data_IF_964437858019
#
_entry.id   IF_964437858019
#
_cell.length_a   1.000
_cell.length_b   1.000
_cell.length_c   1.000
_cell.angle_alpha   90.00
_cell.angle_beta   90.00
_cell.angle_gamma   90.00
#
_symmetry.space_group_name_H-M   'P 1'
#
loop_
_entity.id
_entity.type
_entity.pdbx_description
1 polymer ?
#
# COMPACT_ATOMS: atom_id res chain seq x y z
N UNK A 1 64.25 -15.47 -17.90
CA UNK A 1 62.49 -15.62 -16.49
C UNK A 1 61.87 -14.70 -17.19
N UNK A 2 61.19 -14.69 -17.92
CA UNK A 2 60.93 -15.63 -19.26
C UNK A 2 60.41 -17.26 -18.43
N UNK A 3 59.23 -17.33 -18.10
CA UNK A 3 58.42 -18.33 -18.08
C UNK A 3 57.08 -18.50 -17.26
N UNK A 4 56.37 -17.48 -17.54
CA UNK A 4 54.62 -18.04 -17.43
C UNK A 4 53.92 -17.67 -18.22
N UNK A 5 53.77 -16.56 -19.07
CA UNK A 5 52.93 -15.79 -20.41
C UNK A 5 53.55 -16.21 -21.25
N UNK A 6 54.61 -16.53 -22.19
CA UNK A 6 54.95 -17.35 -23.24
C UNK A 6 54.19 -18.57 -23.47
N UNK A 7 54.15 -19.21 -22.54
CA UNK A 7 53.11 -20.26 -22.60
C UNK A 7 51.55 -20.90 -22.63
N UNK A 8 51.00 -19.55 -22.67
CA UNK A 8 49.30 -19.49 -22.95
C UNK A 8 48.93 -19.61 -24.20
N UNK A 9 49.94 -18.65 -24.78
CA UNK A 9 50.09 -18.43 -26.55
C UNK A 9 50.21 -18.99 -26.96
N UNK A 10 50.63 -20.36 -26.91
CA UNK A 10 51.38 -21.87 -27.42
C UNK A 10 50.75 -22.99 -27.53
N UNK A 11 49.49 -22.40 -26.85
CA UNK A 11 48.76 -23.67 -26.59
C UNK A 11 47.08 -23.40 -26.79
N UNK A 12 46.79 -22.33 -27.93
CA UNK A 12 45.67 -22.14 -28.54
C UNK A 12 45.58 -20.98 -29.11
N UNK A 13 45.90 -21.22 -30.63
CA UNK A 13 45.91 -20.20 -31.38
C UNK A 13 45.02 -19.47 -31.67
N UNK A 14 43.41 -19.66 -31.25
CA UNK A 14 42.07 -19.80 -31.24
C UNK A 14 42.11 -18.46 -29.89
N UNK A 15 43.01 -17.84 -29.10
CA UNK A 15 42.60 -17.03 -28.71
C UNK A 15 43.37 -15.90 -28.65
N UNK A 16 43.90 -15.58 -30.69
CA UNK A 16 44.50 -14.52 -30.59
C UNK A 16 43.07 -13.66 -31.20
N UNK A 17 43.14 -12.69 -30.17
CA UNK A 17 42.38 -10.97 -30.16
C UNK A 17 41.37 -11.71 -30.86
N UNK A 18 39.94 -11.86 -30.25
CA UNK A 18 38.59 -11.60 -30.43
C UNK A 18 38.31 -10.07 -31.11
N UNK A 19 37.84 -10.50 -33.12
CA UNK A 19 37.34 -9.24 -33.33
C UNK A 19 36.85 -8.68 -32.00
N UNK A 20 36.98 -7.05 -32.45
CA UNK A 20 36.46 -6.12 -31.31
C UNK A 20 34.57 -6.08 -31.93
N UNK A 21 34.07 -6.62 -33.05
CA UNK A 21 32.94 -6.53 -33.61
C UNK A 21 32.11 -8.02 -32.81
N UNK A 22 32.55 -9.14 -32.39
CA UNK A 22 32.92 -10.45 -31.82
C UNK A 22 32.04 -10.27 -30.66
N UNK A 23 33.47 -9.27 -29.48
CA UNK A 23 33.21 -9.20 -28.61
C UNK A 23 32.07 -8.23 -28.08
N UNK A 24 32.05 -7.23 -28.90
CA UNK A 24 30.89 -6.30 -28.78
C UNK A 24 29.21 -7.19 -29.00
N UNK A 25 29.08 -8.25 -29.75
CA UNK A 25 28.26 -8.35 -30.37
C UNK A 25 27.69 -9.87 -29.27
N UNK A 26 28.72 -10.27 -28.39
CA UNK A 26 29.00 -11.69 -27.06
C UNK A 26 28.29 -10.83 -25.92
N UNK A 27 28.83 -9.17 -25.98
CA UNK A 27 28.44 -8.56 -24.47
C UNK A 27 27.30 -8.39 -24.95
N UNK A 28 26.29 -7.60 -26.10
CA UNK A 28 24.92 -7.35 -26.73
C UNK A 28 24.30 -8.65 -26.03
N UNK A 29 24.73 -9.84 -26.65
CA UNK A 29 24.19 -11.23 -26.41
C UNK A 29 23.43 -11.63 -25.07
N UNK A 30 24.86 -11.08 -23.78
CA UNK A 30 24.77 -11.06 -22.87
C UNK A 30 24.11 -10.58 -22.13
N UNK A 31 23.85 -9.37 -22.22
CA UNK A 31 22.88 -7.72 -22.25
C UNK A 31 21.79 -8.08 -22.71
N UNK A 32 21.26 -8.81 -23.70
CA UNK A 32 19.94 -9.37 -23.74
C UNK A 32 19.30 -10.16 -23.16
N UNK A 33 20.01 -11.24 -22.81
CA UNK A 33 20.07 -12.46 -21.58
C UNK A 33 19.86 -11.87 -20.34
N UNK A 34 20.77 -10.56 -19.76
CA UNK A 34 20.22 -10.42 -18.52
C UNK A 34 20.11 -9.24 -17.70
N UNK A 35 19.51 -8.19 -19.31
CA UNK A 35 19.11 -6.99 -18.91
C UNK A 35 17.29 -7.86 -19.03
N UNK A 36 16.36 -7.89 -18.61
CA UNK A 36 15.63 -8.27 -18.61
C UNK A 36 14.70 -7.15 -19.46
N UNK A 37 13.94 -7.69 -20.45
CA UNK A 37 13.17 -6.33 -21.63
C UNK A 37 12.73 -5.17 -20.78
N UNK A 38 12.82 -4.17 -20.68
CA UNK A 38 12.18 -3.04 -19.98
C UNK A 38 10.54 -3.00 -20.17
N UNK A 39 10.43 -3.88 -19.51
CA UNK A 39 8.97 -4.15 -18.83
C UNK A 39 8.02 -2.97 -18.61
N UNK A 40 7.35 -2.38 -19.37
CA UNK A 40 6.58 -1.23 -19.86
C UNK A 40 5.66 -0.98 -18.78
N UNK A 41 5.43 -0.19 -17.94
CA UNK A 41 4.57 -0.15 -17.01
C UNK A 41 3.38 1.22 -17.45
N UNK A 42 1.67 0.08 -17.17
CA UNK A 42 1.04 1.07 -17.55
C UNK A 42 0.67 1.44 -15.93
N UNK A 43 0.61 3.30 -15.97
CA UNK A 43 -0.14 3.82 -15.13
C UNK A 43 -1.49 3.62 -15.23
N UNK A 44 -2.23 3.56 -14.07
CA UNK A 44 -3.60 3.70 -13.84
C UNK A 44 -4.19 4.98 -12.68
N UNK A 45 -5.41 5.10 -13.12
CA UNK A 45 -6.71 5.55 -11.70
C UNK A 45 -7.46 5.16 -11.77
N UNK A 46 -7.88 5.05 -9.87
CA UNK A 46 -8.79 4.54 -8.93
C UNK A 46 -9.75 5.79 -8.91
N UNK A 47 -11.11 5.97 -9.55
CA UNK A 47 -11.98 6.58 -9.02
C UNK A 47 -13.52 6.46 -8.61
N UNK A 48 -13.83 6.69 -7.45
CA UNK A 48 -15.01 6.95 -6.82
C UNK A 48 -16.08 7.70 -7.53
N UNK A 49 -17.15 6.99 -7.89
CA UNK A 49 -18.34 7.57 -8.37
C UNK A 49 -19.69 6.87 -7.58
N UNK A 50 -20.96 7.84 -7.22
CA UNK A 50 -22.01 7.08 -7.50
C UNK A 50 -23.02 7.35 -8.12
N UNK A 51 -24.16 6.53 -8.40
CA UNK A 51 -25.18 6.65 -9.66
C UNK A 51 -26.12 7.37 -8.61
N UNK A 52 -26.90 8.19 -9.36
CA UNK A 52 -28.09 9.11 -8.93
C UNK A 52 -29.66 7.98 -8.83
N UNK A 53 -30.19 7.69 -7.54
CA UNK A 53 -30.84 6.68 -7.52
C UNK A 53 -32.39 7.68 -7.09
N UNK A 54 -33.27 7.26 -8.07
CA UNK A 54 -34.73 7.79 -7.25
C UNK A 54 -34.95 7.47 -5.99
N UNK A 55 -35.29 8.62 -5.32
CA UNK A 55 -35.61 8.59 -3.51
C UNK A 55 -36.98 9.59 -3.52
N UNK A 56 -37.75 9.35 -3.01
CA UNK A 56 -38.91 9.77 -3.07
C UNK A 56 -39.21 10.64 -1.54
N UNK A 57 -38.05 10.78 -0.90
CA UNK A 57 -37.46 11.85 0.06
C UNK A 57 -36.66 12.50 0.11
N UNK A 58 -36.50 12.55 -0.73
CA UNK A 58 -35.38 13.67 -1.40
C UNK A 58 -36.27 14.81 -1.98
N UNK A 59 -35.17 15.74 -1.81
CA UNK A 59 -36.10 17.15 -2.76
C UNK A 59 -36.11 16.91 -3.95
N UNK A 60 -35.04 16.81 -4.62
CA UNK A 60 -35.03 16.55 -5.77
C UNK A 60 -36.05 15.51 -6.91
N UNK A 61 -36.06 14.31 -6.01
CA UNK A 61 -36.60 13.43 -6.56
C UNK A 61 -35.48 12.19 -6.14
N UNK A 62 -34.18 12.50 -6.30
CA UNK A 62 -33.07 11.52 -6.19
C UNK A 62 -32.08 11.69 -5.55
N UNK A 63 -31.52 10.62 -4.93
CA UNK A 63 -30.24 11.08 -4.30
C UNK A 63 -29.39 10.19 -4.30
N UNK A 64 -27.94 10.23 -4.10
CA UNK A 64 -27.13 9.38 -4.63
C UNK A 64 -26.55 8.26 -3.83
N UNK A 65 -26.40 7.25 -4.73
CA UNK A 65 -27.05 5.83 -4.34
C UNK A 65 -25.15 4.50 -3.72
N UNK A 66 -25.19 3.78 -3.70
CA UNK A 66 -24.40 3.12 -3.15
C UNK A 66 -23.09 3.73 -4.12
N UNK A 67 -21.82 3.56 -3.49
CA UNK A 67 -20.27 4.09 -3.91
C UNK A 67 -20.06 2.82 -4.70
N UNK A 68 -19.01 3.19 -6.01
CA UNK A 68 -18.38 2.55 -6.61
C UNK A 68 -17.31 2.86 -7.64
N UNK A 69 -16.30 1.96 -7.65
CA UNK A 69 -14.92 2.28 -8.28
C UNK A 69 -14.69 2.14 -9.58
N UNK A 70 -13.95 2.72 -10.26
CA UNK A 70 -13.71 1.93 -11.86
C UNK A 70 -12.04 2.66 -11.63
N UNK A 71 -11.73 1.78 -12.52
CA UNK A 71 -10.22 1.81 -12.83
C UNK A 71 -10.39 2.65 -14.62
N UNK A 72 -8.85 3.23 -14.42
CA UNK A 72 -8.72 4.05 -16.08
C UNK A 72 -7.21 4.22 -16.24
N UNK A 73 -6.81 3.37 -17.56
CA UNK A 73 -5.48 3.73 -18.21
C UNK A 73 -5.57 5.17 -18.91
N UNK A 74 -3.74 5.07 -18.84
CA UNK A 74 -3.88 6.69 -20.32
C UNK A 74 -5.11 6.75 -21.09
N UNK A 75 -4.96 4.97 -21.91
CA UNK A 75 -5.76 4.78 -22.93
C UNK A 75 -7.64 4.90 -23.15
N UNK A 76 -8.01 4.98 -20.93
CA UNK A 76 -8.78 5.38 -20.83
C UNK A 76 -9.45 7.01 -20.68
N UNK A 77 -8.70 7.86 -21.16
CA UNK A 77 -8.66 9.17 -20.54
C UNK A 77 -10.30 9.80 -21.35
N UNK A 78 -10.91 9.53 -22.31
CA UNK A 78 -12.34 9.34 -22.81
C UNK A 78 -13.21 9.07 -21.73
N UNK A 79 -12.92 7.73 -21.38
CA UNK A 79 -13.73 6.85 -20.48
C UNK A 79 -13.95 7.50 -19.17
N UNK A 80 -12.86 8.39 -18.76
CA UNK A 80 -12.65 8.99 -17.84
C UNK A 80 -13.56 10.19 -18.03
N UNK A 81 -13.28 10.85 -18.68
CA UNK A 81 -14.25 12.44 -19.13
C UNK A 81 -15.57 12.35 -18.89
N UNK A 82 -16.29 11.35 -19.28
CA UNK A 82 -17.53 10.30 -19.55
C UNK A 82 -17.61 10.58 -18.26
N UNK A 83 -17.39 9.43 -17.32
CA UNK A 83 -17.22 9.27 -15.71
C UNK A 83 -17.65 10.88 -15.07
N UNK A 84 -17.48 11.96 -15.54
CA UNK A 84 -17.04 12.83 -14.77
C UNK A 84 -18.23 13.97 -15.17
N UNK A 85 -18.59 13.79 -16.86
CA UNK A 85 -19.68 14.48 -17.45
C UNK A 85 -21.02 13.53 -17.43
N UNK A 86 -21.10 12.57 -17.47
CA UNK A 86 -22.18 11.36 -17.72
C UNK A 86 -23.50 12.29 -16.42
N UNK A 87 -24.15 12.85 -17.13
CA UNK A 87 -25.48 12.48 -16.39
C UNK A 87 -25.90 11.22 -15.86
N UNK A 88 -26.28 11.49 -14.37
CA UNK A 88 -26.71 9.93 -13.87
C UNK A 88 -25.71 9.49 -12.99
N UNK A 89 -24.55 10.09 -13.01
CA UNK A 89 -23.20 9.99 -12.26
C UNK A 89 -22.75 11.28 -11.59
N UNK A 90 -22.31 10.76 -9.39
CA UNK A 90 -21.42 11.54 -9.08
C UNK A 90 -20.19 11.58 -8.88
N UNK A 91 -19.38 12.40 -9.84
CA UNK A 91 -17.86 12.12 -9.18
C UNK A 91 -17.33 12.45 -8.20
N UNK A 92 -17.01 11.25 -7.49
CA UNK A 92 -16.02 11.98 -6.36
C UNK A 92 -15.21 12.13 -6.02
N UNK A 93 -13.93 12.13 -7.16
CA UNK A 93 -12.36 12.05 -6.78
C UNK A 93 -11.66 10.82 -7.58
N UNK A 94 -10.27 11.23 -7.85
CA UNK A 94 -9.43 9.84 -7.39
C UNK A 94 -8.89 9.60 -6.30
N UNK A 95 -9.01 8.58 -5.91
CA UNK A 95 -9.11 7.93 -4.66
C UNK A 95 -7.44 7.51 -4.78
N UNK A 96 -7.12 6.56 -5.88
CA UNK A 96 -5.87 5.85 -6.08
C UNK A 96 -4.85 6.12 -7.63
N UNK A 97 -3.94 6.00 -7.66
CA UNK A 97 -3.13 5.98 -8.76
C UNK A 97 -1.89 4.57 -8.59
N UNK A 98 -1.81 3.63 -9.51
CA UNK A 98 -0.87 2.65 -9.46
C UNK A 98 0.20 2.88 -10.80
N UNK A 99 0.69 1.84 -10.96
CA UNK A 99 1.65 1.16 -11.70
C UNK A 99 1.24 0.00 -11.70
N UNK A 100 1.65 -1.14 -12.81
CA UNK A 100 1.69 -2.31 -13.11
C UNK A 100 2.53 -2.95 -14.69
N UNK A 101 3.30 -3.51 -14.22
CA UNK A 101 3.39 -4.63 -15.65
C UNK A 101 2.52 -4.27 -16.83
N UNK A 102 2.39 -3.98 -18.03
CA UNK A 102 2.05 -4.75 -18.91
C UNK A 102 2.11 -5.88 -19.48
N UNK A 103 1.38 -6.49 -18.65
CA UNK A 103 1.73 -8.05 -18.42
C UNK A 103 0.33 -8.50 -18.25
N UNK A 104 -0.17 -9.81 -18.84
CA UNK A 104 -1.37 -10.27 -18.24
C UNK A 104 -1.51 -10.18 -16.39
N UNK A 105 -0.53 -11.07 -16.17
CA UNK A 105 -0.26 -10.93 -14.97
C UNK A 105 -0.12 -9.32 -13.87
N UNK A 106 0.23 -8.42 -14.65
CA UNK A 106 0.38 -6.83 -14.11
C UNK A 106 -0.98 -6.48 -14.49
N UNK A 107 -1.79 -7.03 -15.41
CA UNK A 107 -3.10 -6.27 -15.36
C UNK A 107 -3.99 -7.06 -14.30
N UNK A 108 -3.66 -7.78 -13.81
CA UNK A 108 -4.70 -9.08 -12.74
C UNK A 108 -4.10 -8.32 -11.74
N UNK A 109 -3.05 -8.32 -10.90
CA UNK A 109 -2.33 -7.22 -10.21
C UNK A 109 -2.99 -6.20 -10.11
N UNK A 110 -2.96 -5.20 -10.82
CA UNK A 110 -3.73 -4.00 -11.16
C UNK A 110 -5.35 -4.25 -11.00
N UNK A 111 -5.68 -4.77 -10.80
CA UNK A 111 -7.23 -5.14 -10.70
C UNK A 111 -7.11 -5.29 -8.72
N UNK A 112 -6.95 -6.29 -8.29
CA UNK A 112 -6.66 -6.81 -6.97
C UNK A 112 -6.54 -4.97 -6.19
N UNK A 113 -5.23 -4.89 -6.74
CA UNK A 113 -4.67 -3.63 -5.83
C UNK A 113 -5.70 -2.26 -6.20
N UNK A 114 -6.36 -2.17 -7.09
CA UNK A 114 -7.33 -1.04 -7.20
C UNK A 114 -8.76 -1.50 -6.42
N UNK A 115 -9.40 -2.49 -6.34
CA UNK A 115 -10.24 -3.24 -5.49
C UNK A 115 -9.48 -3.31 -4.37
N UNK A 116 -8.39 -3.52 -3.65
CA UNK A 116 -7.76 -3.16 -2.42
C UNK A 116 -8.05 -1.66 -1.83
N UNK A 117 -7.58 -1.15 -2.53
CA UNK A 117 -7.73 0.80 -2.28
C UNK A 117 -8.77 1.54 -2.15
N UNK A 118 -9.63 0.54 -3.26
CA UNK A 118 -11.16 1.32 -3.25
C UNK A 118 -11.70 0.95 -1.53
N UNK A 119 -11.51 -0.72 -1.22
CA UNK A 119 -11.71 -1.26 -0.04
C UNK A 119 -11.36 -0.34 1.52
N UNK A 120 -9.87 -0.20 0.88
CA UNK A 120 -9.24 0.78 2.21
C UNK A 120 -9.99 2.15 2.20
N UNK A 121 -10.23 2.71 1.63
CA UNK A 121 -10.84 4.36 0.91
C UNK A 121 -12.37 4.29 1.86
N UNK A 122 -12.72 3.29 1.74
CA UNK A 122 -14.19 3.21 1.94
C UNK A 122 -14.30 2.86 3.38
N UNK A 123 -13.44 2.10 3.67
CA UNK A 123 -13.34 1.63 5.35
C UNK A 123 -13.18 2.79 6.11
N UNK A 124 -12.16 3.81 5.58
CA UNK A 124 -11.63 4.57 6.08
C UNK A 124 -12.50 5.49 6.32
N UNK A 125 -13.41 5.91 4.96
CA UNK A 125 -14.23 6.65 5.27
C UNK A 125 -15.48 6.23 6.20
N UNK A 126 -15.74 5.25 6.63
CA UNK A 126 -16.71 4.38 7.82
C UNK A 126 -16.01 4.94 8.85
N UNK A 127 -14.94 5.12 9.12
CA UNK A 127 -14.01 5.32 10.40
C UNK A 127 -13.90 6.87 11.16
N UNK A 128 -13.76 7.54 10.10
CA UNK A 128 -14.09 8.88 10.04
C UNK A 128 -14.36 9.72 8.80
N UNK A 129 -14.97 11.08 9.54
CA UNK A 129 -15.73 11.89 8.29
C UNK A 129 -14.67 12.76 7.82
N UNK A 130 -13.38 12.31 7.38
CA UNK A 130 -12.41 12.61 6.90
C UNK A 130 -11.24 11.61 5.87
N UNK A 131 -12.30 10.50 6.17
CA UNK A 131 -11.71 8.96 5.17
C UNK A 131 -9.94 9.20 5.40
N UNK A 132 -9.76 8.31 4.62
CA UNK A 132 -8.24 7.88 4.55
C UNK A 132 -6.98 9.11 4.29
N UNK A 133 -7.27 10.06 3.82
CA UNK A 133 -6.54 10.70 3.83
C UNK A 133 -6.17 11.47 5.02
N UNK A 134 -7.10 11.09 6.26
CA UNK A 134 -6.73 12.00 7.15
C UNK A 134 -6.70 10.89 8.14
N UNK A 135 -6.05 9.77 7.92
CA UNK A 135 -5.35 8.88 8.68
C UNK A 135 -4.11 8.71 7.90
N UNK A 136 -3.67 9.20 7.03
CA UNK A 136 -2.04 9.14 6.47
C UNK A 136 -1.87 10.68 6.92
N UNK A 137 -2.80 11.40 6.72
CA UNK A 137 -2.00 13.22 7.67
C UNK A 137 -1.49 13.06 9.28
N UNK A 138 -1.99 11.67 9.77
CA UNK A 138 -2.36 11.76 10.79
C UNK A 138 -0.43 10.47 11.57
N UNK A 139 -0.89 9.56 10.49
CA UNK A 139 0.15 8.35 10.91
C UNK A 139 1.10 8.53 9.99
N UNK A 140 1.42 9.07 8.95
CA UNK A 140 2.51 9.41 7.83
C UNK A 140 1.96 10.47 6.61
N UNK A 141 2.70 11.69 7.43
CA UNK A 141 2.12 13.07 6.81
C UNK A 141 2.70 13.13 6.08
N UNK A 142 4.18 12.75 5.52
CA UNK A 142 4.83 12.35 4.22
C UNK A 142 4.37 11.61 3.13
N UNK A 143 3.55 10.76 3.47
CA UNK A 143 2.67 9.79 1.98
C UNK A 143 2.22 10.99 1.21
N UNK A 144 2.09 10.51 -0.05
CA UNK A 144 0.74 10.66 -1.11
C UNK A 144 -0.57 10.08 -0.76
N UNK A 145 -1.75 10.80 -0.25
CA UNK A 145 -2.82 9.74 -0.41
C UNK A 145 -3.28 9.08 -1.53
N UNK A 146 -2.84 9.32 -2.99
CA UNK A 146 -3.39 9.10 -4.01
C UNK A 146 -2.70 8.02 -4.60
N UNK A 147 -1.51 7.85 -3.73
CA UNK A 147 -0.37 6.72 -4.03
C UNK A 147 0.01 5.32 -2.90
N UNK A 148 -0.06 6.14 -1.57
CA UNK A 148 -0.19 5.33 -0.29
C UNK A 148 -1.23 4.89 0.42
N UNK A 149 -1.52 3.93 1.11
CA UNK A 149 -2.59 3.33 1.59
C UNK A 149 -2.42 3.33 3.21
N UNK A 150 -3.07 3.88 4.34
CA UNK A 150 -3.02 3.86 5.77
C UNK A 150 -2.89 2.01 5.93
N UNK A 151 -3.49 0.93 5.18
CA UNK A 151 -2.75 -0.10 4.94
C UNK A 151 -1.92 -0.82 5.19
N UNK A 152 -0.56 0.05 4.65
CA UNK A 152 0.11 -0.01 4.19
C UNK A 152 1.47 0.70 4.67
N UNK A 153 1.36 1.70 5.74
CA UNK A 153 2.05 2.52 6.96
C UNK A 153 2.57 1.33 7.55
N UNK A 154 3.78 1.28 8.18
CA UNK A 154 4.66 0.61 9.15
C UNK A 154 4.20 1.17 10.29
N UNK A 155 4.63 0.04 11.68
CA UNK A 155 4.63 0.20 12.89
C UNK A 155 4.96 0.79 13.35
N UNK A 156 6.44 1.54 13.14
CA UNK A 156 6.90 2.94 13.41
C UNK A 156 6.37 4.44 13.00
N UNK A 157 6.07 3.92 11.88
CA UNK A 157 5.19 5.73 11.14
C UNK A 157 3.62 5.36 12.53
N UNK A 158 3.31 4.36 12.75
CA UNK A 158 2.15 4.34 13.88
C UNK A 158 2.46 4.91 15.38
N UNK A 159 4.09 4.60 15.79
CA UNK A 159 4.55 4.44 16.82
C UNK A 159 4.95 5.97 17.30
N UNK A 160 5.55 6.52 15.77
CA UNK A 160 6.03 7.94 15.71
C UNK A 160 4.83 8.85 15.94
N UNK A 161 3.56 8.45 15.61
CA UNK A 161 2.17 9.47 15.99
C UNK A 161 1.92 9.71 17.29
N UNK A 162 1.68 8.20 17.95
CA UNK A 162 1.17 8.05 18.99
C UNK A 162 1.24 9.10 20.10
N UNK A 163 1.92 10.14 20.32
CA UNK A 163 2.29 11.04 21.39
C UNK A 163 1.18 12.22 20.93
N UNK A 164 0.71 11.90 19.50
CA UNK A 164 -0.27 12.76 19.37
C UNK A 164 -2.08 12.19 19.87
N UNK A 165 -2.82 12.92 20.32
CA UNK A 165 -3.60 12.68 21.01
C UNK A 165 -4.45 11.68 19.35
N UNK A 166 -4.61 12.69 18.66
CA UNK A 166 -5.86 11.94 17.58
C UNK A 166 -5.24 10.99 16.75
N UNK A 167 -3.83 10.37 16.83
CA UNK A 167 -3.41 9.08 16.46
C UNK A 167 -3.98 8.00 17.52
N UNK A 168 -4.08 8.29 18.76
CA UNK A 168 -4.35 7.33 19.53
C UNK A 168 -5.46 7.15 19.69
N UNK A 169 -6.53 7.91 19.14
CA UNK A 169 -8.03 7.53 18.71
C UNK A 169 -8.25 7.00 17.54
N UNK A 170 -7.36 7.36 16.68
CA UNK A 170 -7.58 6.69 15.03
C UNK A 170 -7.05 5.40 15.07
N UNK A 171 -5.76 5.20 16.18
CA UNK A 171 -5.34 3.77 16.06
C UNK A 171 -6.56 2.86 16.87
N UNK A 172 -7.17 3.60 18.02
CA UNK A 172 -8.28 2.43 18.45
C UNK A 172 -9.75 2.09 17.40
N UNK A 173 -9.97 3.20 16.93
CA UNK A 173 -10.91 2.72 15.61
C UNK A 173 -10.29 1.93 14.71
N UNK A 174 -9.50 2.21 14.24
CA UNK A 174 -8.62 1.72 13.02
C UNK A 174 -8.71 -0.02 13.60
N UNK A 175 -8.13 -0.57 14.75
CA UNK A 175 -8.05 -2.14 15.42
C UNK A 175 -9.38 -2.60 15.93
N UNK A 176 -10.16 -1.82 15.64
CA UNK A 176 -11.97 -2.02 15.90
C UNK A 176 -12.55 -2.50 14.34
N UNK A 177 -11.98 -2.01 13.27
CA UNK A 177 -12.71 -2.53 11.97
C UNK A 177 -11.51 -3.79 11.43
N UNK A 178 -13.07 -4.74 11.67
CA UNK A 178 -12.05 -6.05 10.97
C UNK A 178 -11.58 -5.74 9.30
N UNK A 179 -12.44 -4.81 8.48
CA UNK A 179 -12.00 -4.97 7.01
C UNK A 179 -10.97 -4.32 6.71
N UNK A 180 -10.68 -2.56 8.07
CA UNK A 180 -9.58 -2.78 7.43
C UNK A 180 -8.42 -3.41 8.12
N UNK A 181 -8.55 -3.70 9.45
CA UNK A 181 -7.54 -5.07 9.61
C UNK A 181 -7.03 -5.81 8.91
N UNK A 182 -8.08 -6.47 8.44
CA UNK A 182 -7.33 -7.80 7.38
C UNK A 182 -6.73 -6.91 6.09
N UNK A 183 -7.26 -5.77 5.86
CA UNK A 183 -6.33 -5.54 4.58
C UNK A 183 -4.69 -4.78 5.08
N UNK A 184 -4.61 -4.34 6.57
CA UNK A 184 -3.40 -4.42 7.26
C UNK A 184 -2.17 -5.26 6.71
N UNK A 185 -1.28 -4.36 6.86
CA UNK A 185 0.34 -4.85 7.09
C UNK A 185 0.10 -5.92 8.08
N UNK A 186 0.61 -7.23 8.25
CA UNK A 186 0.59 -8.07 9.56
C UNK A 186 1.00 -7.38 10.72
N UNK A 187 2.28 -7.06 10.64
CA UNK A 187 2.73 -6.14 11.64
C UNK A 187 2.39 -4.96 12.17
N UNK A 188 2.06 -3.95 11.42
CA UNK A 188 1.06 -3.01 11.99
C UNK A 188 0.02 -3.33 12.52
N UNK A 189 -0.92 -4.69 12.17
CA UNK A 189 -2.31 -4.97 12.40
C UNK A 189 -1.34 -5.58 13.62
N UNK A 190 -0.38 -6.08 14.50
CA UNK A 190 -0.36 -6.67 15.59
C UNK A 190 -0.34 -5.86 16.57
N UNK A 191 0.89 -4.84 16.24
CA UNK A 191 0.52 -3.02 17.12
C UNK A 191 -0.69 -2.57 17.10
N UNK A 192 -1.75 -2.46 15.59
CA UNK A 192 -3.17 -1.57 16.65
C UNK A 192 -3.96 -2.87 17.11
N UNK A 193 -3.80 -3.94 16.59
CA UNK A 193 -4.66 -4.98 17.43
C UNK A 193 -4.11 -4.43 19.47
N UNK A 194 -2.98 -4.34 19.22
CA UNK A 194 -2.74 -4.50 20.90
C UNK A 194 -3.10 -3.35 21.11
N UNK A 195 -3.05 -1.93 20.54
CA UNK A 195 -3.39 -1.01 21.26
C UNK A 195 -5.08 -0.42 21.29
N UNK A 196 -5.86 -1.44 20.54
CA UNK A 196 -7.11 -1.47 20.17
C UNK A 196 -7.88 -2.09 21.58
N UNK A 197 -7.54 -3.37 21.62
CA UNK A 197 -7.29 -4.23 22.98
C UNK A 197 -7.17 -3.50 24.48
N UNK A 198 -5.95 -2.66 24.36
CA UNK A 198 -5.56 -2.14 25.89
C UNK A 198 -6.41 -0.55 25.93
N UNK A 199 -7.12 -0.36 24.50
CA UNK A 199 -8.46 1.12 25.11
C UNK A 199 -9.18 0.55 25.74
N UNK A 200 -9.47 -0.70 25.48
CA UNK A 200 -11.15 -1.35 26.29
C UNK A 200 -10.72 -1.48 27.60
N UNK A 201 -9.36 -1.52 28.70
CA UNK A 201 -9.19 -2.10 29.39
C UNK A 201 -9.08 -0.46 30.58
N UNK A 202 -9.67 -0.52 31.86
CA UNK A 202 -9.40 0.55 32.56
C UNK A 202 -8.29 1.02 32.49
N UNK A 203 -8.29 2.46 33.26
CA UNK A 203 -7.16 3.61 32.51
C UNK A 203 -6.83 4.43 31.69
N UNK A 204 -6.88 5.45 31.23
CA UNK A 204 -5.97 6.02 30.28
C UNK A 204 -5.14 6.01 30.00
N UNK A 205 -4.70 5.80 28.89
CA UNK A 205 -2.62 5.99 29.13
C UNK A 205 -2.59 6.86 28.60
N UNK A 206 -1.24 8.00 29.02
CA UNK A 206 -0.92 8.89 28.29
C UNK A 206 -0.45 8.56 27.01
N UNK A 207 0.51 9.36 26.13
CA UNK A 207 1.11 9.71 24.94
C UNK A 207 2.51 8.60 25.06
N UNK A 208 3.12 8.79 25.95
CA UNK A 208 4.53 7.58 26.67
C UNK A 208 4.19 6.60 26.60
N UNK A 209 3.17 6.22 27.52
CA UNK A 209 3.11 4.98 27.96
C UNK A 209 2.07 4.41 26.70
N UNK A 210 1.13 4.77 26.22
CA UNK A 210 0.54 4.22 24.75
C UNK A 210 1.61 3.97 23.64
N UNK A 211 3.00 4.70 23.76
CA UNK A 211 4.17 4.76 22.65
C UNK A 211 4.97 3.61 22.88
N UNK A 212 5.01 3.47 24.22
CA UNK A 212 6.46 2.20 25.35
C UNK A 212 5.33 1.14 25.13
N UNK A 213 4.08 1.11 25.40
CA UNK A 213 3.48 -0.43 24.46
C UNK A 213 2.93 -0.84 23.41
N UNK A 214 3.18 0.51 22.45
CA UNK A 214 3.07 0.05 21.11
C UNK A 214 4.50 -0.56 20.90
N UNK A 215 5.29 -0.31 21.14
CA UNK A 215 6.69 -0.36 20.86
C UNK A 215 7.29 -2.30 21.98
N UNK A 216 6.96 -1.87 22.48
CA UNK A 216 6.81 -3.69 23.28
C UNK A 216 5.89 -4.38 22.50
N UNK A 217 4.72 -4.29 22.09
CA UNK A 217 3.70 -5.10 20.80
C UNK A 217 4.63 -5.74 20.04
N UNK A 218 5.18 -4.47 19.37
CA UNK A 218 5.90 -4.68 17.98
C UNK A 218 7.39 -5.67 18.41
N UNK A 219 7.99 -5.56 19.25
CA UNK A 219 9.20 -6.86 19.96
C UNK A 219 8.26 -8.03 19.89
N UNK A 220 7.25 -7.94 20.63
CA UNK A 220 7.02 -9.38 21.11
C UNK A 220 5.75 -9.81 19.42
N UNK A 221 5.58 -9.20 18.40
CA UNK A 221 5.74 -9.76 17.58
C UNK A 221 6.51 -10.38 16.49
N UNK A 222 7.95 -9.34 16.66
CA UNK A 222 9.07 -10.20 16.45
C UNK A 222 9.42 -11.45 17.24
N UNK A 223 9.51 -11.84 18.13
CA UNK A 223 9.87 -12.72 19.33
C UNK A 223 8.66 -13.67 18.68
N UNK A 224 7.12 -13.37 17.99
CA UNK A 224 6.19 -14.53 17.54
C UNK A 224 5.88 -15.20 18.39
N UNK A 225 5.18 -13.56 19.53
CA UNK A 225 4.26 -14.13 20.97
C UNK A 225 3.14 -13.49 20.00
N UNK A 226 1.58 -14.59 20.63
CA UNK A 226 0.23 -13.93 20.00
C UNK A 226 -0.04 -12.50 21.14
N UNK A 227 -0.56 -11.86 19.83
CA UNK A 227 -0.89 -10.87 20.73
C UNK A 227 -2.37 -10.87 22.04
N UNK A 228 -2.78 -11.89 22.30
CA UNK A 228 -3.97 -12.52 22.73
C UNK A 228 -2.64 -12.63 24.51
N UNK A 229 -1.74 -13.29 24.20
CA UNK A 229 -0.61 -13.82 25.57
C UNK A 229 0.54 -12.34 25.72
N UNK A 230 0.33 -11.83 24.52
CA UNK A 230 0.95 -10.17 25.42
C UNK A 230 0.17 -9.80 25.80
N UNK A 231 -1.18 -9.32 25.54
CA UNK A 231 -2.08 -8.42 26.10
C UNK A 231 -2.62 -9.24 27.87
N UNK A 232 -2.62 -10.33 27.64
CA UNK A 232 -2.51 -10.82 29.23
C UNK A 232 -1.30 -10.81 30.24
N UNK A 233 0.01 -10.70 29.84
CA UNK A 233 0.88 -10.26 30.58
C UNK A 233 0.87 -8.59 30.59
N UNK A 234 0.53 -7.76 29.88
CA UNK A 234 0.17 -6.12 30.39
C UNK A 234 -0.74 -6.32 31.51
N UNK A 235 -1.60 -7.41 31.03
CA UNK A 235 -2.74 -6.82 32.49
C UNK A 235 -1.98 -7.43 33.54
N UNK A 236 -1.51 -8.73 34.00
CA UNK A 236 -0.92 -9.43 35.10
C UNK A 236 -0.09 -8.50 35.53
N UNK A 237 0.86 -7.51 35.07
CA UNK A 237 1.70 -6.79 35.59
C UNK A 237 1.11 -5.52 36.76
N UNK A 238 -0.40 -5.07 36.99
CA UNK A 238 -0.53 -4.55 37.46
C UNK A 238 -1.42 -4.98 38.87
#
# INVERSE_FOLDING_TARGET
MSTTLELVGELRPELADPDREHLASEIDALVQQFVPATVEMVEYTVVHYRLWVKDRRARSGYSPGARRFKVFTPDDEAALDNVRTESGKLYEGVVWRGSAPDTLDGLTELDESARRAAEVHETCRGLSDHGHDYFLKVFAPHTNPHTDLVADITPHDVIAALKRKPARDLAARWGRSTSLMELTREDTRYVVDALARRSRLPGELDGRETTELAERALAAHRDGVPVEDFIVSETSGV
#
